data_IF_222484580172
#
_entry.id   IF_222484580172
#
_cell.length_a   1.000
_cell.length_b   1.000
_cell.length_c   1.000
_cell.angle_alpha   90.00
_cell.angle_beta   90.00
_cell.angle_gamma   90.00
#
_symmetry.space_group_name_H-M   'P 1'
#
loop_
_entity.id
_entity.type
_entity.pdbx_description
1 polymer ?
#
# COMPACT_ATOMS: atom_id res chain seq x y z
N UNK A 1 -8.48 7.74 7.23
CA UNK A 1 -7.11 7.91 7.03
C UNK A 1 -6.25 7.87 8.29
N UNK A 2 -6.60 8.30 9.43
CA UNK A 2 -6.23 8.69 10.21
C UNK A 2 -6.06 7.05 10.98
N UNK A 3 -7.35 6.13 10.85
CA UNK A 3 -7.15 4.91 11.29
C UNK A 3 -5.98 4.18 10.37
N UNK A 4 -6.16 4.14 9.37
CA UNK A 4 -4.88 3.35 8.48
C UNK A 4 -3.76 3.88 8.90
N UNK A 5 -3.79 5.02 9.30
CA UNK A 5 -2.17 5.80 9.72
C UNK A 5 -1.88 4.98 11.20
N UNK A 6 -2.54 5.10 11.71
CA UNK A 6 -2.55 4.19 13.36
C UNK A 6 -1.87 2.93 13.34
N UNK A 7 -2.55 2.31 12.20
CA UNK A 7 -2.53 1.01 11.62
C UNK A 7 -1.24 0.20 11.43
N UNK A 8 -0.46 1.45 10.31
CA UNK A 8 0.89 1.41 9.92
C UNK A 8 1.76 1.39 11.00
N UNK A 9 1.44 2.76 11.92
CA UNK A 9 2.33 2.94 12.92
C UNK A 9 2.10 1.85 13.82
N UNK A 10 1.18 1.50 14.46
CA UNK A 10 1.07 0.10 15.69
C UNK A 10 1.85 -1.42 15.01
N UNK A 11 1.59 -1.30 13.30
CA UNK A 11 2.02 -2.90 12.83
C UNK A 11 2.92 -2.38 11.29
N UNK A 12 3.97 -1.36 11.41
CA UNK A 12 4.92 -0.78 11.04
C UNK A 12 5.98 -2.13 10.32
N UNK A 13 6.26 -3.13 10.70
CA UNK A 13 7.37 -4.12 10.37
C UNK A 13 6.14 -4.86 9.90
N UNK A 14 4.88 -5.16 10.03
CA UNK A 14 4.17 -6.16 8.85
C UNK A 14 3.75 -5.23 7.57
N UNK A 15 3.38 -3.64 7.61
CA UNK A 15 3.48 -3.21 6.63
C UNK A 15 4.49 -3.23 5.71
N UNK A 16 5.89 -2.52 6.02
CA UNK A 16 7.23 -3.21 5.98
C UNK A 16 7.52 -4.55 5.10
N UNK A 17 7.29 -5.37 5.14
CA UNK A 17 7.81 -6.75 4.63
C UNK A 17 6.72 -6.89 3.54
N UNK A 18 5.43 -5.98 3.42
CA UNK A 18 4.48 -5.99 2.69
C UNK A 18 4.97 -5.22 1.14
N UNK A 19 4.88 -3.62 1.37
CA UNK A 19 5.55 -2.81 0.92
C UNK A 19 6.46 -2.63 0.17
N UNK A 20 7.92 -3.07 0.56
CA UNK A 20 9.35 -3.22 0.25
C UNK A 20 10.00 -4.83 -0.18
N UNK A 21 8.47 -5.50 -0.35
CA UNK A 21 8.52 -7.02 -1.06
C UNK A 21 8.67 -6.44 -2.32
N UNK A 22 10.27 -7.26 -3.01
CA UNK A 22 10.43 -7.24 -4.50
C UNK A 22 9.37 -7.72 -5.19
N UNK A 23 8.40 -8.96 -4.72
CA UNK A 23 7.29 -9.26 -5.42
C UNK A 23 5.84 -8.67 -5.66
N UNK A 24 5.79 -7.31 -4.59
CA UNK A 24 4.88 -6.61 -4.44
C UNK A 24 4.96 -5.65 -5.29
N UNK A 25 6.16 -4.95 -5.12
CA UNK A 25 7.22 -3.61 -5.62
C UNK A 25 6.73 -3.86 -7.07
N UNK A 26 7.32 -4.74 -7.71
CA UNK A 26 6.80 -5.13 -9.40
C UNK A 26 5.71 -4.75 -10.18
N UNK A 27 4.53 -4.97 -8.88
CA UNK A 27 3.22 -4.20 -9.49
C UNK A 27 3.16 -2.90 -9.11
N UNK A 28 3.48 -2.41 -7.63
CA UNK A 28 2.99 -1.47 -7.12
C UNK A 28 3.88 -0.60 -6.46
N UNK A 29 4.97 -0.45 -7.21
CA UNK A 29 6.50 0.14 -6.90
C UNK A 29 6.19 1.07 -6.12
N UNK A 30 5.24 2.19 -6.01
CA UNK A 30 5.22 3.03 -4.34
C UNK A 30 3.47 3.03 -4.12
N UNK A 31 3.47 2.79 -2.62
CA UNK A 31 2.06 3.19 -2.69
C UNK A 31 1.58 4.71 -2.08
N UNK A 32 -0.04 5.07 -2.79
CA UNK A 32 -0.12 6.45 -2.72
C UNK A 32 0.85 7.61 -4.16
N UNK A 33 -0.13 8.16 -4.55
CA UNK A 33 0.73 9.50 -5.68
C UNK A 33 0.60 10.86 -5.14
N UNK A 34 -0.02 10.93 -3.96
CA UNK A 34 0.43 12.60 -3.47
C UNK A 34 0.62 12.42 -1.52
N UNK A 35 1.72 13.17 -1.22
CA UNK A 35 2.11 13.08 -0.04
C UNK A 35 2.38 14.25 0.38
N UNK A 36 1.85 14.10 2.13
CA UNK A 36 2.03 15.51 2.58
C UNK A 36 3.64 15.89 2.79
N UNK A 37 3.40 17.09 2.56
CA UNK A 37 5.38 17.51 3.35
C UNK A 37 5.95 17.35 4.42
N UNK A 38 4.71 17.75 5.59
CA UNK A 38 4.73 17.20 6.85
C UNK A 38 4.47 16.12 7.59
N UNK A 39 4.67 15.73 8.22
CA UNK A 39 4.53 14.75 9.61
C UNK A 39 3.08 15.27 9.63
N UNK A 40 2.17 13.61 9.46
CA UNK A 40 0.64 13.85 9.81
C UNK A 40 0.51 14.13 11.49
N UNK A 41 -0.37 14.88 11.53
CA UNK A 41 -1.24 14.96 13.00
C UNK A 41 -1.26 14.16 13.89
N UNK A 42 -0.71 13.98 15.22
CA UNK A 42 -0.72 13.07 15.71
C UNK A 42 0.21 11.96 15.46
N UNK A 43 1.39 12.07 14.72
CA UNK A 43 2.04 11.43 14.86
C UNK A 43 3.55 11.51 15.30
N UNK A 44 4.47 10.79 15.99
CA UNK A 44 6.01 11.55 15.73
C UNK A 44 6.57 11.75 14.87
N UNK A 45 7.18 13.07 14.77
CA UNK A 45 7.83 13.62 13.70
C UNK A 45 9.51 12.63 13.73
N UNK A 46 9.75 12.28 14.65
CA UNK A 46 11.02 11.67 14.47
C UNK A 46 11.19 9.82 14.38
N UNK A 47 9.66 9.19 14.18
CA UNK A 47 9.33 7.98 13.96
C UNK A 47 9.92 7.71 12.79
N UNK A 48 10.84 6.81 12.65
CA UNK A 48 11.69 6.11 11.31
C UNK A 48 11.27 6.10 10.26
N UNK A 49 9.65 5.77 10.28
CA UNK A 49 9.19 5.44 8.71
C UNK A 49 7.99 6.44 8.66
N UNK A 50 8.27 7.36 9.23
CA UNK A 50 7.47 8.88 9.25
C UNK A 50 6.84 8.93 7.72
N UNK A 51 7.79 8.65 6.51
CA UNK A 51 7.13 9.06 5.27
C UNK A 51 6.29 7.62 4.74
N UNK A 52 5.67 6.76 5.18
CA UNK A 52 4.41 5.65 5.03
C UNK A 52 3.15 5.95 5.46
N UNK A 53 3.60 7.65 6.52
CA UNK A 53 2.11 8.26 6.83
C UNK A 53 2.05 9.13 6.35
N UNK A 54 2.85 9.63 5.71
CA UNK A 54 2.48 11.12 4.67
C UNK A 54 1.96 10.70 3.60
N UNK A 55 1.69 9.57 3.00
CA UNK A 55 0.72 9.56 2.12
C UNK A 55 -1.08 10.22 2.34
N UNK A 56 -1.39 11.24 1.29
CA UNK A 56 -2.89 11.76 1.20
C UNK A 56 -4.03 10.86 1.08
N UNK A 57 -3.51 9.41 0.18
CA UNK A 57 -4.44 8.72 -0.22
C UNK A 57 -3.60 7.01 -0.36
N UNK A 58 -4.29 6.04 0.54
CA UNK A 58 -3.30 4.79 0.41
C UNK A 58 -3.96 3.90 -0.56
N UNK A 59 -3.14 4.56 -2.19
CA UNK A 59 -3.64 3.34 -3.48
C UNK A 59 -2.92 2.81 -3.73
N UNK A 60 -2.52 1.69 -4.12
CA UNK A 60 -1.41 0.95 -5.27
C UNK A 60 -2.52 1.11 -6.83
N UNK A 61 -1.40 1.45 -7.49
CA UNK A 61 -1.09 1.65 -9.00
C UNK A 61 -0.54 0.73 -10.02
N UNK A 62 -1.07 0.06 -10.58
CA UNK A 62 -0.19 -0.90 -11.83
C UNK A 62 -0.86 -0.42 -13.02
N UNK A 63 0.82 0.35 -13.76
CA UNK A 63 1.02 0.76 -14.88
C UNK A 63 0.74 -0.57 -15.60
N UNK A 64 -0.01 -0.95 -17.03
CA UNK A 64 0.27 -2.18 -17.95
C UNK A 64 -0.07 -1.27 -19.03
N UNK A 65 0.67 -2.37 -20.07
CA UNK A 65 0.72 -2.15 -21.83
C UNK A 65 -0.57 -2.09 -22.43
N UNK A 66 -0.89 -0.83 -23.25
CA UNK A 66 -2.11 -0.85 -24.12
C UNK A 66 -2.58 -1.92 -24.54
N UNK A 67 -2.05 -3.43 -24.89
CA UNK A 67 -2.41 -4.22 -25.44
C UNK A 67 -2.54 -5.08 -24.44
N UNK A 68 -2.37 -4.69 -22.79
CA UNK A 68 -2.81 -5.58 -21.69
C UNK A 68 -3.55 -6.57 -21.80
N UNK A 69 -4.91 -5.82 -22.33
CA UNK A 69 -6.24 -6.71 -22.20
C UNK A 69 -6.31 -7.79 -23.23
N UNK A 70 -5.64 -7.65 -24.01
CA UNK A 70 -6.20 -8.40 -25.57
C UNK A 70 -5.04 -9.37 -25.63
N UNK A 71 -4.28 -9.78 -24.70
CA UNK A 71 -3.29 -10.58 -24.45
C UNK A 71 -4.14 -12.18 -23.61
N UNK A 72 -3.67 -13.24 -24.31
CA UNK A 72 -4.23 -14.47 -23.89
C UNK A 72 -3.64 -15.06 -22.26
N UNK A 73 -2.83 -14.43 -21.82
CA UNK A 73 -2.36 -14.16 -20.30
C UNK A 73 -2.80 -13.33 -19.75
N UNK A 74 -3.83 -12.42 -19.89
CA UNK A 74 -4.57 -10.83 -19.35
C UNK A 74 -5.01 -11.73 -17.87
N UNK A 75 -5.37 -12.71 -17.85
CA UNK A 75 -6.65 -12.97 -16.18
C UNK A 75 -5.70 -13.77 -15.52
N UNK A 76 -3.93 -14.11 -16.30
CA UNK A 76 -3.22 -14.97 -15.07
C UNK A 76 -2.41 -13.69 -15.07
N UNK A 77 -1.95 -12.71 -15.53
CA UNK A 77 -1.44 -11.53 -14.90
C UNK A 77 -2.16 -10.68 -13.82
N UNK A 78 -3.47 -10.77 -14.62
CA UNK A 78 -4.46 -9.84 -13.31
C UNK A 78 -4.37 -10.39 -12.12
N UNK A 79 -4.53 -11.73 -12.11
CA UNK A 79 -4.50 -12.78 -10.91
C UNK A 79 -3.08 -12.95 -10.37
N UNK A 80 -1.81 -12.65 -10.92
CA UNK A 80 -0.75 -12.79 -9.95
C UNK A 80 -0.99 -10.88 -9.65
N UNK A 81 -0.99 -9.77 -9.89
CA UNK A 81 -1.28 -8.14 -9.49
C UNK A 81 -1.91 -8.24 -8.24
N UNK A 82 -3.24 -8.93 -8.13
CA UNK A 82 -4.55 -9.48 -7.38
C UNK A 82 -4.03 -9.79 -6.05
N UNK A 83 -3.32 -10.84 -6.01
CA UNK A 83 -2.23 -11.32 -4.90
C UNK A 83 -1.76 -10.87 -4.50
N UNK A 84 -0.99 -9.59 -5.15
CA UNK A 84 0.19 -8.87 -4.49
C UNK A 84 -0.66 -7.33 -3.39
N UNK A 85 -1.15 -7.22 -4.47
CA UNK A 85 -2.93 -5.99 -4.24
C UNK A 85 -3.50 -6.55 -2.46
N UNK A 86 -4.11 -8.16 -2.23
CA UNK A 86 -4.73 -8.35 -1.40
C UNK A 86 -3.82 -8.39 -0.43
N UNK A 87 -2.94 -9.02 -0.33
CA UNK A 87 -1.57 -8.83 0.72
C UNK A 87 -1.79 -7.49 1.68
N UNK A 88 -1.78 -6.35 0.56
CA UNK A 88 -1.90 -4.82 1.55
C UNK A 88 -3.31 -4.33 1.71
N UNK A 89 -4.40 -5.20 0.90
CA UNK A 89 -5.63 -4.88 0.90
C UNK A 89 -6.49 -5.55 2.45
N UNK A 90 -5.65 -6.92 2.74
CA UNK A 90 -5.90 -7.23 4.38
C UNK A 90 -5.69 -6.25 5.28
N UNK A 91 -4.05 -6.02 5.11
CA UNK A 91 -3.94 -5.27 6.30
C UNK A 91 -4.37 -3.64 6.22
N UNK A 92 -4.97 -3.32 5.51
CA UNK A 92 -5.57 -2.31 5.40
C UNK A 92 -7.01 -2.52 6.22
N UNK A 93 -7.54 -3.81 5.94
CA UNK A 93 -9.13 -4.07 5.62
C UNK A 93 -9.05 -4.78 7.78
N UNK A 94 -8.43 -5.38 8.39
CA UNK A 94 -7.93 -5.95 9.43
C UNK A 94 -8.11 -4.99 9.96
N UNK A 95 -7.09 -4.03 9.74
CA UNK A 95 -6.81 -3.21 11.20
C UNK A 95 -7.69 -1.99 11.25
N UNK A 96 -8.84 -1.69 10.08
CA UNK A 96 -10.36 -0.71 9.94
C UNK A 96 -10.96 -1.20 11.26
N UNK A 97 -11.03 -2.83 10.89
CA UNK A 97 -12.29 -3.47 11.62
C UNK A 97 -12.03 -3.38 12.93
N UNK A 98 -10.91 -3.26 13.61
CA UNK A 98 -9.72 -3.08 14.87
C UNK A 98 -10.66 -1.76 15.87
N UNK A 99 -10.67 -0.88 14.96
CA UNK A 99 -11.60 0.67 15.43
C UNK A 99 -12.51 0.58 15.17
N UNK A 100 -13.68 -0.34 14.68
CA UNK A 100 -15.14 -0.38 15.37
C UNK A 100 -15.26 -0.38 16.53
#
# INVERSE_FOLDING_TARGET
LKAVRQAIYDNVEEYISIVEDPEFKKYFPVVGEDFMKTAPKGFPKDFKYIDYLKCRQFVCSYLVPDDFFTRADMMEQIEKAFRQFKRFADFINYTIDDFE
#
